data_IF_978192127876
#
_entry.id   IF_978192127876
#
_cell.length_a   1.000
_cell.length_b   1.000
_cell.length_c   1.000
_cell.angle_alpha   90.00
_cell.angle_beta   90.00
_cell.angle_gamma   90.00
#
_symmetry.space_group_name_H-M   'P 1'
#
loop_
_entity.id
_entity.type
_entity.pdbx_description
1 polymer ?
#
# COMPACT_ATOMS: atom_id res chain seq x y z
N UNK A 1 16.07 10.11 14.90
CA UNK A 1 16.22 11.36 15.24
C UNK A 1 15.03 12.18 15.48
N UNK A 2 15.78 13.85 14.92
CA UNK A 2 15.06 14.94 15.63
C UNK A 2 13.56 15.38 14.71
N UNK A 3 12.66 16.49 14.87
CA UNK A 3 11.96 17.19 14.67
C UNK A 3 13.07 18.75 13.38
N UNK A 4 12.76 18.26 11.99
CA UNK A 4 13.46 19.07 11.40
C UNK A 4 13.16 21.03 11.64
N UNK A 5 14.31 21.34 11.58
CA UNK A 5 13.76 23.36 12.04
C UNK A 5 12.99 23.56 10.77
N UNK A 6 13.17 23.47 9.53
CA UNK A 6 12.38 23.83 8.51
C UNK A 6 10.33 23.40 8.91
N UNK A 7 10.35 22.53 9.86
CA UNK A 7 8.89 21.96 10.04
C UNK A 7 8.25 23.23 11.70
N UNK A 8 8.17 24.45 10.84
CA UNK A 8 8.29 25.72 12.30
C UNK A 8 6.96 26.20 11.76
N UNK A 9 6.71 26.95 12.52
CA UNK A 9 5.75 28.25 12.21
C UNK A 9 5.61 29.20 11.14
N UNK A 10 6.43 29.49 10.14
CA UNK A 10 6.23 29.85 8.76
C UNK A 10 6.20 29.12 7.70
N UNK A 11 6.40 27.55 8.14
CA UNK A 11 6.10 26.53 7.39
C UNK A 11 4.98 26.22 7.06
N UNK A 12 4.08 25.79 8.60
CA UNK A 12 2.47 26.01 8.30
C UNK A 12 1.53 27.20 8.58
N UNK A 13 2.21 28.31 8.50
CA UNK A 13 1.55 29.53 7.96
C UNK A 13 1.55 29.63 6.65
N UNK A 14 2.86 29.33 5.99
CA UNK A 14 2.53 29.17 4.15
C UNK A 14 1.60 28.15 3.72
N UNK A 15 1.62 27.17 4.22
CA UNK A 15 0.76 25.32 4.23
C UNK A 15 -0.61 25.97 4.25
N UNK A 16 -1.62 26.35 5.57
CA UNK A 16 -2.49 26.95 5.78
C UNK A 16 -3.24 27.87 4.69
N UNK A 17 -1.87 29.09 4.35
CA UNK A 17 -2.18 30.57 3.66
C UNK A 17 -3.57 29.55 2.29
N UNK A 18 -2.14 28.67 1.52
CA UNK A 18 -2.36 28.17 0.36
C UNK A 18 -4.10 27.33 0.47
N UNK A 19 -4.23 26.51 1.70
CA UNK A 19 -5.05 25.43 1.97
C UNK A 19 -6.59 26.63 1.74
N UNK A 20 -6.84 27.46 2.84
CA UNK A 20 -7.53 28.11 3.19
C UNK A 20 -8.10 29.36 2.41
N UNK A 21 -7.06 29.52 1.76
CA UNK A 21 -6.93 30.64 0.52
C UNK A 21 -7.10 32.19 1.32
N UNK A 22 -6.67 32.39 2.32
CA UNK A 22 -6.50 33.29 3.12
C UNK A 22 -4.85 33.71 3.34
N UNK A 23 -4.25 34.64 2.52
CA UNK A 23 -3.23 35.80 2.82
C UNK A 23 -2.51 35.98 4.05
N UNK A 24 -3.41 36.32 4.70
CA UNK A 24 -3.62 37.20 6.28
C UNK A 24 -3.57 36.31 7.34
N UNK A 25 -3.74 34.74 6.97
CA UNK A 25 -3.96 33.60 8.26
C UNK A 25 -2.64 34.08 8.72
N UNK A 26 -2.59 34.18 10.22
CA UNK A 26 -1.57 33.90 11.14
C UNK A 26 -1.55 32.97 11.87
N UNK A 27 -0.33 31.48 11.80
CA UNK A 27 -0.39 30.30 12.47
C UNK A 27 -0.16 31.55 13.90
N UNK A 28 -0.28 30.86 14.91
CA UNK A 28 -0.41 31.66 16.64
C UNK A 28 0.60 30.41 17.62
N UNK A 29 0.49 29.37 17.17
CA UNK A 29 0.94 28.20 17.97
C UNK A 29 1.09 26.88 17.00
N UNK A 30 2.68 26.16 17.13
CA UNK A 30 2.67 24.82 16.70
C UNK A 30 3.08 23.96 17.67
N UNK A 31 2.60 23.01 17.89
CA UNK A 31 3.43 21.62 18.27
C UNK A 31 3.46 20.42 17.56
N UNK A 32 5.31 20.11 17.24
CA UNK A 32 5.17 19.24 16.41
C UNK A 32 6.21 17.92 16.96
N UNK A 33 5.46 17.16 16.69
CA UNK A 33 6.11 15.37 17.25
C UNK A 33 6.36 14.17 16.35
N UNK A 34 7.66 13.47 16.21
CA UNK A 34 7.99 12.50 15.29
C UNK A 34 6.78 11.29 15.36
N UNK A 35 6.35 11.10 14.66
CA UNK A 35 5.36 9.52 14.81
C UNK A 35 6.64 8.64 14.60
N UNK A 36 7.34 7.99 15.55
CA UNK A 36 7.88 6.70 15.38
C UNK A 36 7.12 5.60 15.48
N UNK A 37 6.67 4.83 14.26
CA UNK A 37 6.41 3.57 13.86
C UNK A 37 7.19 2.70 14.32
N UNK A 38 7.49 2.49 15.23
CA UNK A 38 7.96 0.93 15.23
C UNK A 38 7.29 -0.58 14.93
N UNK A 39 5.64 -0.52 14.34
CA UNK A 39 4.97 -1.55 13.78
C UNK A 39 5.57 -2.05 12.69
N UNK A 40 6.34 -1.15 11.64
CA UNK A 40 6.69 -1.26 10.35
C UNK A 40 7.89 -0.47 9.63
N UNK A 41 8.71 -0.84 8.84
CA UNK A 41 10.01 -0.15 8.05
C UNK A 41 8.77 1.10 7.27
N UNK A 42 9.43 2.01 7.02
CA UNK A 42 9.10 3.37 6.65
C UNK A 42 9.88 3.68 5.64
N UNK A 43 9.21 3.97 4.51
CA UNK A 43 10.21 4.88 3.23
C UNK A 43 10.46 6.40 3.69
N UNK A 44 9.13 6.95 4.77
CA UNK A 44 9.45 8.03 4.90
C UNK A 44 9.27 8.87 6.31
N UNK A 45 9.91 9.70 6.98
CA UNK A 45 9.83 10.40 8.27
C UNK A 45 8.00 10.73 8.61
N UNK A 46 7.64 10.49 9.41
CA UNK A 46 5.88 10.76 9.87
C UNK A 46 6.39 11.66 10.93
N UNK A 47 5.26 13.09 10.99
CA UNK A 47 5.21 13.79 12.01
C UNK A 47 3.83 13.88 12.40
N UNK A 48 3.30 14.36 13.69
CA UNK A 48 2.22 15.02 13.91
C UNK A 48 2.28 16.56 14.15
N UNK A 49 1.25 17.30 13.68
CA UNK A 49 1.42 18.29 13.99
C UNK A 49 0.04 18.96 14.39
N UNK A 50 0.02 19.57 15.53
CA UNK A 50 -0.75 20.73 16.41
C UNK A 50 -0.59 22.24 15.78
N UNK A 51 -1.67 22.57 15.01
CA UNK A 51 -1.42 23.90 14.69
C UNK A 51 -2.40 24.72 14.88
N UNK A 52 -2.34 26.16 15.80
CA UNK A 52 -3.36 27.42 16.03
C UNK A 52 -3.19 28.45 14.93
N UNK A 53 -3.98 28.94 14.83
CA UNK A 53 -4.36 29.96 13.62
C UNK A 53 -5.14 30.90 13.72
N UNK A 54 -5.29 31.67 13.27
CA UNK A 54 -6.02 32.79 13.49
C UNK A 54 -6.22 33.09 11.63
N UNK A 55 -7.66 33.36 11.00
CA UNK A 55 -8.04 33.75 9.87
C UNK A 55 -8.80 35.02 10.16
N UNK A 56 -7.98 36.50 8.81
CA UNK A 56 -8.23 37.28 8.57
C UNK A 56 -9.61 37.92 8.74
N UNK A 57 -10.67 37.16 8.71
CA UNK A 57 -12.16 37.18 8.84
C UNK A 57 -12.48 36.93 10.02
N UNK A 58 -11.88 35.97 11.03
CA UNK A 58 -12.31 35.68 12.13
C UNK A 58 -11.70 35.76 13.40
N UNK A 59 -12.31 36.56 14.65
CA UNK A 59 -12.56 36.91 15.78
C UNK A 59 -11.83 35.60 16.57
N UNK A 60 -12.41 34.39 15.92
CA UNK A 60 -11.94 33.21 16.72
C UNK A 60 -10.73 32.31 16.35
N UNK A 61 -9.91 32.23 17.10
CA UNK A 61 -8.43 30.83 16.99
C UNK A 61 -9.19 29.75 16.65
N UNK A 62 -8.56 29.04 15.45
CA UNK A 62 -8.94 27.78 15.03
C UNK A 62 -7.76 27.29 15.18
N UNK A 63 -7.79 25.90 15.32
CA UNK A 63 -7.04 24.33 15.41
C UNK A 63 -6.79 23.70 14.39
N UNK A 64 -6.06 22.84 14.34
CA UNK A 64 -6.15 21.85 13.46
C UNK A 64 -5.00 20.98 13.59
N UNK A 65 -4.94 19.66 13.43
CA UNK A 65 -4.10 18.84 13.42
C UNK A 65 -3.84 17.74 12.28
N UNK A 66 -2.34 18.18 12.31
CA UNK A 66 -2.01 17.72 10.72
C UNK A 66 -1.18 16.59 10.96
N UNK A 67 -1.02 15.71 9.47
CA UNK A 67 -0.07 14.41 9.50
C UNK A 67 0.87 15.03 8.56
N UNK A 68 2.67 14.88 8.83
CA UNK A 68 3.62 15.05 7.42
C UNK A 68 4.16 14.37 7.50
N UNK A 69 4.73 13.93 6.26
CA UNK A 69 5.25 13.10 5.85
C UNK A 69 6.48 13.32 4.70
N UNK A 70 7.67 13.10 5.09
CA UNK A 70 8.97 13.43 4.29
C UNK A 70 9.74 12.46 4.13
N UNK A 71 10.64 12.35 3.02
CA UNK A 71 11.51 11.39 2.27
C UNK A 71 12.21 10.85 3.87
N UNK A 72 12.90 9.85 4.36
CA UNK A 72 13.58 9.85 5.63
C UNK A 72 15.34 9.77 5.08
N UNK A 73 15.78 9.55 3.87
CA UNK A 73 16.83 9.71 3.30
C UNK A 73 17.08 11.38 3.60
N UNK A 74 16.55 12.41 3.27
CA UNK A 74 16.61 13.76 3.07
C UNK A 74 17.07 13.63 4.63
N UNK A 75 16.37 13.08 5.91
CA UNK A 75 16.49 13.45 7.26
C UNK A 75 18.16 13.12 7.63
N UNK A 76 18.51 12.12 6.80
CA UNK A 76 19.85 11.63 7.36
C UNK A 76 21.04 12.45 6.97
N UNK A 77 21.01 12.96 5.95
CA UNK A 77 21.73 14.15 5.61
C UNK A 77 21.68 15.43 6.58
N UNK A 78 22.37 15.69 7.63
CA UNK A 78 22.67 16.51 8.24
C UNK A 78 23.89 18.04 7.51
N UNK A 79 23.68 17.40 6.59
CA UNK A 79 24.45 18.79 6.01
C UNK A 79 23.61 20.10 5.78
N UNK A 80 23.92 21.11 5.56
CA UNK A 80 23.37 22.13 5.05
C UNK A 80 23.54 22.62 4.08
N UNK A 81 24.01 21.65 2.97
CA UNK A 81 24.04 21.73 1.56
C UNK A 81 23.37 20.90 1.39
N UNK A 82 22.28 21.74 0.42
CA UNK A 82 21.37 21.18 -0.52
C UNK A 82 22.12 19.85 -1.91
N UNK A 83 21.61 18.95 -1.83
CA UNK A 83 22.73 18.17 -2.39
C UNK A 83 22.36 18.94 -4.39
N UNK A 84 23.50 18.69 -4.43
CA UNK A 84 23.47 19.39 -6.16
C UNK A 84 22.13 19.09 -7.21
N UNK A 85 21.73 17.53 -6.93
CA UNK A 85 20.22 17.19 -7.18
C UNK A 85 20.00 16.00 -6.13
N UNK A 86 19.30 16.20 -5.42
CA UNK A 86 18.52 14.84 -4.86
C UNK A 86 18.06 14.08 -5.67
N UNK A 87 19.00 12.67 -5.20
CA UNK A 87 18.18 11.40 -6.11
C UNK A 87 16.97 11.32 -5.35
N UNK A 88 15.96 11.93 -6.07
CA UNK A 88 14.57 11.87 -5.80
C UNK A 88 14.09 9.75 -5.64
N UNK A 89 14.08 10.15 -4.53
CA UNK A 89 12.70 8.11 -4.14
C UNK A 89 11.67 8.26 -5.14
N UNK A 90 11.96 7.96 -6.34
CA UNK A 90 10.48 8.02 -7.20
C UNK A 90 9.73 7.17 -6.52
N UNK A 91 9.26 6.22 -5.55
CA UNK A 91 7.95 6.34 -5.00
C UNK A 91 7.52 7.76 -4.37
N UNK A 92 8.09 8.49 -3.21
CA UNK A 92 7.50 9.55 -3.06
C UNK A 92 7.41 10.67 -3.83
N UNK A 93 7.46 10.26 -5.25
CA UNK A 93 7.08 11.57 -6.44
C UNK A 93 5.49 11.10 -6.73
N UNK A 94 5.68 9.45 -7.04
CA UNK A 94 4.51 8.91 -7.36
C UNK A 94 3.15 8.85 -6.35
N UNK A 95 3.97 9.14 -4.80
CA UNK A 95 2.70 9.39 -4.12
C UNK A 95 2.27 11.09 -4.43
N UNK A 96 3.07 11.81 -4.20
CA UNK A 96 2.81 13.30 -4.27
C UNK A 96 1.67 13.38 -6.30
N UNK A 97 2.30 12.51 -6.88
CA UNK A 97 1.24 12.75 -8.05
C UNK A 97 -0.28 12.02 -7.90
N UNK A 98 -0.35 11.08 -6.90
CA UNK A 98 -1.65 10.32 -6.67
C UNK A 98 -2.24 11.51 -5.80
N UNK A 99 -2.10 12.24 -5.03
CA UNK A 99 -2.51 12.89 -4.05
C UNK A 99 -3.13 14.01 -5.01
N UNK A 100 -1.75 15.01 -5.79
CA UNK A 100 -2.50 16.15 -6.21
C UNK A 100 -2.73 16.11 -7.82
N UNK A 101 -3.34 14.68 -7.98
CA UNK A 101 -4.12 14.38 -9.51
C UNK A 101 -4.63 13.40 -9.69
N UNK A 102 -4.27 12.68 -9.33
CA UNK A 102 -5.25 11.06 -9.45
C UNK A 102 -6.27 10.77 -8.41
N UNK A 103 -5.81 10.84 -7.54
CA UNK A 103 -6.92 11.26 -5.98
C UNK A 103 -8.25 11.62 -6.27
N UNK A 104 -7.66 13.29 -6.42
CA UNK A 104 -8.94 14.18 -6.44
C UNK A 104 -9.88 13.59 -7.59
N UNK A 105 -8.96 13.26 -8.58
CA UNK A 105 -9.92 13.25 -9.90
C UNK A 105 -10.69 12.10 -9.76
N UNK A 106 -10.29 10.87 -9.36
CA UNK A 106 -10.87 9.69 -8.95
C UNK A 106 -12.46 9.90 -7.91
N UNK A 107 -11.76 10.66 -6.83
CA UNK A 107 -12.88 10.95 -6.04
C UNK A 107 -14.05 11.78 -5.95
N UNK A 108 -13.68 12.50 -7.25
CA UNK A 108 -14.70 13.56 -8.24
C UNK A 108 -15.67 12.39 -8.32
N UNK A 109 -15.69 11.47 -9.06
CA UNK A 109 -15.85 10.30 -9.66
C UNK A 109 -16.96 9.55 -8.76
N UNK A 110 -16.04 9.13 -7.74
CA UNK A 110 -16.10 8.23 -6.78
C UNK A 110 -17.22 9.14 -6.10
N UNK A 111 -17.35 10.08 -5.57
CA UNK A 111 -17.96 11.32 -4.48
C UNK A 111 -19.45 11.49 -5.80
N UNK A 112 -19.41 11.83 -6.17
CA UNK A 112 -20.64 11.55 -7.31
C UNK A 112 -21.32 10.84 -8.29
N UNK A 113 -21.07 9.32 -7.93
CA UNK A 113 -21.69 8.12 -8.57
C UNK A 113 -21.74 7.23 -7.83
N UNK A 114 -20.77 7.02 -7.11
CA UNK A 114 -20.48 5.08 -6.46
C UNK A 114 -20.54 5.36 -4.97
N UNK A 115 -19.79 6.34 -4.21
CA UNK A 115 -19.77 6.14 -2.59
C UNK A 115 -19.65 7.06 -2.04
N UNK A 116 -20.40 8.10 -0.82
CA UNK A 116 -20.39 9.50 -0.56
C UNK A 116 -18.81 9.17 -0.05
N UNK A 117 -18.22 8.34 0.43
CA UNK A 117 -16.88 8.19 1.54
C UNK A 117 -15.65 8.27 1.05
N UNK A 118 -14.60 9.10 1.22
CA UNK A 118 -13.70 9.42 0.40
C UNK A 118 -12.93 8.31 0.34
N UNK A 119 -11.86 8.05 0.07
CA UNK A 119 -11.27 6.71 -0.27
C UNK A 119 -9.44 6.74 0.62
N UNK A 120 -9.31 8.05 0.76
CA UNK A 120 -7.80 8.61 1.18
C UNK A 120 -7.98 10.15 2.17
N UNK A 121 -7.10 10.56 2.39
CA UNK A 121 -6.90 11.94 3.63
C UNK A 121 -6.92 13.15 2.42
N UNK A 122 -7.32 13.61 2.94
CA UNK A 122 -7.01 15.43 2.45
C UNK A 122 -5.85 15.90 2.46
N UNK A 123 -5.40 15.95 1.12
CA UNK A 123 -3.95 16.75 1.17
C UNK A 123 -4.32 18.10 1.20
N UNK A 124 -3.52 18.78 2.40
CA UNK A 124 -3.29 19.90 2.98
C UNK A 124 -2.70 21.20 2.31
N UNK A 125 -0.78 20.40 2.21
CA UNK A 125 -0.04 20.86 1.55
C UNK A 125 0.53 19.96 0.65
N UNK A 126 1.33 20.40 -0.10
CA UNK A 126 2.90 19.55 -0.73
C UNK A 126 3.81 20.61 -1.47
N UNK A 127 4.99 20.07 -1.15
CA UNK A 127 6.05 21.29 -1.67
C UNK A 127 7.66 19.85 -2.03
N UNK A 128 7.83 20.20 -3.59
CA UNK A 128 9.04 19.34 -3.84
C UNK A 128 10.19 20.39 -3.43
N UNK A 129 10.21 21.74 -3.23
CA UNK A 129 11.40 22.73 -3.03
C UNK A 129 10.66 23.35 -1.77
N UNK A 130 11.86 24.23 -0.98
CA UNK A 130 13.17 23.47 -1.01
C UNK A 130 13.14 22.21 -0.44
N UNK A 131 12.17 21.70 0.26
CA UNK A 131 11.72 20.28 0.98
C UNK A 131 10.95 19.73 0.04
N UNK A 132 11.26 18.38 0.29
CA UNK A 132 9.92 17.77 -0.48
C UNK A 132 9.08 16.92 0.99
N UNK A 133 7.98 17.32 0.46
CA UNK A 133 6.20 17.08 2.07
C UNK A 133 5.13 16.81 1.19
N UNK A 134 4.55 16.01 1.88
CA UNK A 134 3.05 15.80 2.12
C UNK A 134 2.82 16.04 3.42
N UNK A 135 1.65 17.07 3.58
CA UNK A 135 0.90 17.83 4.56
C UNK A 135 -0.36 17.06 4.37
N UNK A 136 -1.14 16.22 5.35
CA UNK A 136 -2.30 15.55 5.42
C UNK A 136 -3.08 16.07 6.89
N UNK A 137 -4.27 16.14 6.27
CA UNK A 137 -5.15 15.78 7.48
C UNK A 137 -5.20 14.87 8.72
N UNK A 138 -5.00 15.33 9.78
CA UNK A 138 -4.72 13.76 10.83
C UNK A 138 -6.51 13.48 10.96
N UNK A 139 -6.85 12.42 10.42
CA UNK A 139 -7.97 11.85 10.07
C UNK A 139 -8.24 10.86 12.05
N UNK A 140 -7.16 10.68 12.43
CA UNK A 140 -7.78 10.23 13.99
C UNK A 140 -9.26 10.92 14.98
N UNK A 141 -9.00 12.01 14.93
CA UNK A 141 -10.10 13.30 15.34
C UNK A 141 -11.36 13.14 14.75
N UNK A 142 -11.35 12.29 13.52
CA UNK A 142 -12.37 12.16 12.21
C UNK A 142 -12.83 10.66 12.75
N UNK A 143 -12.36 9.98 13.93
CA UNK A 143 -12.56 9.06 14.44
C UNK A 143 -11.98 7.51 13.29
N UNK A 144 -11.18 7.71 13.20
CA UNK A 144 -10.18 6.63 12.03
C UNK A 144 -9.01 5.96 12.63
N UNK A 145 -9.19 5.00 13.07
CA UNK A 145 -7.91 4.70 13.76
C UNK A 145 -7.04 2.94 12.61
N UNK A 146 -5.74 2.84 13.05
CA UNK A 146 -5.09 1.54 12.52
C UNK A 146 -5.83 0.33 13.22
N UNK A 147 -6.31 -0.70 12.32
CA UNK A 147 -6.27 -2.02 12.96
C UNK A 147 -4.75 -2.87 12.85
N UNK A 148 -4.88 -3.68 14.08
CA UNK A 148 -3.66 -4.28 14.37
C UNK A 148 -3.17 -5.50 13.32
N UNK A 149 -4.45 -5.91 13.22
CA UNK A 149 -5.30 -7.52 12.66
C UNK A 149 -5.68 -7.95 11.46
N UNK A 150 -5.61 -8.83 10.91
CA UNK A 150 -6.53 -9.35 9.53
C UNK A 150 -7.65 -8.93 10.06
N UNK A 151 -8.19 -9.12 8.87
CA UNK A 151 -10.28 -8.80 9.03
C UNK A 151 -10.85 -10.06 9.05
N UNK A 152 -12.06 -10.03 9.75
CA UNK A 152 -13.07 -11.23 9.11
C UNK A 152 -13.51 -10.89 7.71
N UNK A 153 -14.70 -11.86 7.56
CA UNK A 153 -15.19 -11.82 6.73
C UNK A 153 -16.03 -10.63 6.23
N UNK A 154 -16.89 -10.11 7.18
CA UNK A 154 -17.67 -8.98 6.73
C UNK A 154 -17.19 -7.33 6.83
N UNK A 155 -15.76 -7.61 7.25
CA UNK A 155 -14.58 -6.37 7.26
C UNK A 155 -14.26 -6.32 6.18
N UNK A 156 -13.82 -7.54 5.37
CA UNK A 156 -13.32 -7.60 3.96
C UNK A 156 -14.46 -7.49 3.23
N UNK A 157 -15.52 -7.50 3.47
CA UNK A 157 -16.55 -7.44 2.33
C UNK A 157 -16.15 -5.46 1.85
N UNK A 158 -16.42 -5.00 2.75
CA UNK A 158 -16.16 -3.46 2.88
C UNK A 158 -14.93 -3.34 2.17
N UNK A 159 -13.45 -3.97 1.97
CA UNK A 159 -12.72 -3.51 1.71
C UNK A 159 -12.78 -4.08 0.22
N UNK A 160 -13.48 -4.76 -0.64
CA UNK A 160 -13.18 -5.41 -1.30
C UNK A 160 -14.00 -4.71 -2.42
N UNK A 161 -15.25 -4.25 -1.94
CA UNK A 161 -16.25 -3.15 -2.61
C UNK A 161 -15.51 -1.64 -2.57
N UNK A 162 -15.05 -1.77 -1.97
CA UNK A 162 -14.29 -0.16 -2.25
C UNK A 162 -13.19 0.14 -3.06
N UNK A 163 -12.14 -1.22 -2.98
CA UNK A 163 -11.12 -1.63 -4.13
C UNK A 163 -11.53 -1.69 -5.87
N UNK A 164 -12.89 -2.94 -5.79
CA UNK A 164 -13.74 -2.76 -7.12
C UNK A 164 -14.34 -1.43 -7.22
N UNK A 165 -14.66 -0.10 -6.64
CA UNK A 165 -14.87 1.27 -7.28
C UNK A 165 -13.86 1.90 -7.57
N UNK A 166 -12.55 1.49 -6.59
CA UNK A 166 -11.46 2.19 -7.23
C UNK A 166 -11.13 1.75 -8.36
N UNK A 167 -10.97 0.21 -9.00
CA UNK A 167 -10.48 -0.08 -9.66
C UNK A 167 -11.33 0.61 -11.09
N UNK A 168 -12.66 0.59 -10.94
CA UNK A 168 -13.76 0.69 -12.51
C UNK A 168 -14.11 2.15 -12.15
N UNK A 169 -13.23 3.25 -11.51
CA UNK A 169 -13.05 3.94 -11.69
C UNK A 169 -11.55 4.76 -12.01
N UNK A 170 -10.57 4.11 -12.05
CA UNK A 170 -9.34 4.00 -12.81
C UNK A 170 -9.59 3.95 -14.34
N UNK A 171 -10.32 2.86 -14.25
CA UNK A 171 -10.30 2.52 -15.92
C UNK A 171 -11.15 3.66 -16.77
N UNK A 172 -12.41 3.98 -16.37
CA UNK A 172 -13.33 5.27 -16.48
C UNK A 172 -11.91 6.72 -16.72
N UNK A 173 -11.44 6.90 -15.89
CA UNK A 173 -10.65 7.74 -15.78
C UNK A 173 -9.75 7.78 -16.67
N UNK A 174 -9.14 6.60 -16.99
CA UNK A 174 -8.12 6.64 -17.96
C UNK A 174 -9.04 6.62 -19.20
N UNK A 175 -9.88 6.06 -19.75
CA UNK A 175 -10.63 6.47 -20.95
C UNK A 175 -10.90 7.73 -21.29
N UNK A 176 -10.60 9.10 -20.13
CA UNK A 176 -10.89 10.15 -20.41
C UNK A 176 -9.84 11.04 -20.78
N UNK A 177 -8.77 10.72 -19.56
CA UNK A 177 -7.98 11.41 -19.84
C UNK A 177 -6.01 10.76 -20.33
N UNK A 178 -6.55 9.75 -20.64
CA UNK A 178 -5.12 8.72 -20.66
C UNK A 178 -4.01 9.09 -20.21
N UNK A 179 -3.92 9.51 -18.73
CA UNK A 179 -3.00 9.81 -18.04
C UNK A 179 -2.88 8.75 -16.43
N UNK A 180 -3.51 8.10 -16.62
CA UNK A 180 -3.51 6.95 -15.77
C UNK A 180 -2.59 5.77 -15.73
N UNK A 181 -2.64 5.39 -17.17
CA UNK A 181 -1.71 4.36 -17.90
C UNK A 181 0.17 4.78 -17.42
N UNK A 182 0.13 6.24 -17.68
CA UNK A 182 1.41 6.54 -16.58
C UNK A 182 2.09 5.55 -15.58
N UNK A 183 1.43 5.23 -14.86
CA UNK A 183 1.76 4.68 -13.81
C UNK A 183 2.54 3.24 -13.69
N UNK A 184 3.58 2.90 -14.57
CA UNK A 184 4.17 2.03 -15.39
C UNK A 184 5.56 1.47 -14.71
N UNK A 185 5.76 2.41 -13.28
CA UNK A 185 6.79 2.14 -12.28
C UNK A 185 6.83 0.99 -11.54
N UNK A 186 5.42 1.17 -10.32
CA UNK A 186 5.54 0.17 -9.14
C UNK A 186 6.79 0.15 -8.27
N UNK A 187 6.20 -0.75 -7.62
CA UNK A 187 7.63 -0.79 -6.31
C UNK A 187 8.95 -2.25 -6.78
N UNK A 188 8.75 -2.64 -7.50
CA UNK A 188 9.04 -3.56 -8.30
C UNK A 188 10.34 -3.11 -9.09
N UNK A 189 10.00 -1.97 -10.17
CA UNK A 189 10.97 -0.92 -10.92
C UNK A 189 11.66 -0.25 -10.28
N UNK A 190 10.92 0.37 -9.63
CA UNK A 190 11.40 1.72 -8.50
C UNK A 190 12.76 1.20 -8.11
N UNK A 191 12.52 0.27 -7.42
CA UNK A 191 13.44 -0.55 -6.15
C UNK A 191 13.93 -1.88 -6.56
N UNK A 192 14.91 -2.14 -7.24
CA UNK A 192 15.93 -3.34 -7.66
C UNK A 192 16.44 -4.18 -6.11
N UNK A 193 16.75 -3.27 -5.51
CA UNK A 193 16.92 -4.08 -3.83
C UNK A 193 15.43 -4.34 -3.50
N UNK A 194 14.26 -4.25 -3.53
CA UNK A 194 13.07 -4.63 -3.09
C UNK A 194 12.72 -5.98 -3.81
N UNK A 195 13.74 -6.28 -5.23
CA UNK A 195 13.21 -7.80 -6.00
C UNK A 195 14.66 -8.47 -5.09
N UNK A 196 15.63 -7.99 -5.11
CA UNK A 196 16.78 -8.71 -4.55
C UNK A 196 16.64 -9.05 -3.28
N UNK A 197 15.66 -8.46 -2.34
CA UNK A 197 15.00 -8.82 -1.32
C UNK A 197 14.08 -10.33 -1.12
N UNK A 198 12.94 -10.05 -1.80
CA UNK A 198 12.06 -10.91 -2.18
C UNK A 198 13.00 -12.19 -2.53
N UNK A 199 14.20 -12.24 -3.82
CA UNK A 199 14.94 -13.07 -4.16
C UNK A 199 15.54 -13.52 -2.31
N UNK A 200 15.90 -13.53 -1.84
CA UNK A 200 16.60 -13.49 -0.57
C UNK A 200 15.56 -14.67 0.25
N UNK A 201 14.70 -13.93 0.46
CA UNK A 201 12.93 -14.77 1.14
C UNK A 201 13.03 -16.19 0.05
N UNK A 202 12.57 -15.98 -0.52
CA UNK A 202 13.16 -17.16 -1.41
C UNK A 202 14.19 -18.29 -1.04
N UNK A 203 15.40 -17.62 -1.12
CA UNK A 203 16.21 -18.44 -0.67
C UNK A 203 16.34 -18.87 0.85
N UNK A 204 15.39 -18.06 1.50
CA UNK A 204 15.42 -18.42 2.33
C UNK A 204 13.98 -19.74 3.12
N UNK A 205 13.62 -19.61 2.47
CA UNK A 205 12.49 -20.53 2.44
C UNK A 205 12.73 -21.87 2.35
N UNK A 206 13.72 -21.52 0.98
CA UNK A 206 14.81 -22.77 0.15
C UNK A 206 15.27 -23.83 1.46
N UNK A 207 16.43 -22.87 2.01
CA UNK A 207 16.75 -23.66 3.20
C UNK A 207 16.02 -24.01 4.40
N UNK A 208 14.70 -23.61 4.87
CA UNK A 208 13.81 -24.06 5.76
C UNK A 208 13.05 -25.07 5.38
N UNK A 209 12.56 -25.76 4.18
CA UNK A 209 11.81 -26.47 3.36
C UNK A 209 12.84 -27.43 3.26
N UNK A 210 14.32 -27.46 2.42
CA UNK A 210 15.18 -28.43 3.42
C UNK A 210 15.38 -29.35 4.87
N UNK A 211 15.15 -28.97 5.48
CA UNK A 211 14.84 -29.34 6.68
C UNK A 211 14.08 -30.24 7.25
N UNK A 212 13.02 -29.92 6.42
CA UNK A 212 11.18 -30.78 6.36
C UNK A 212 11.23 -31.80 5.73
N UNK A 213 10.71 -33.74 6.73
CA UNK A 213 10.72 -34.59 5.80
C UNK A 213 9.53 -34.52 4.65
N UNK A 214 10.30 -35.16 3.60
CA UNK A 214 8.74 -35.03 2.67
C UNK A 214 8.63 -34.63 1.85
N UNK A 215 9.59 -32.96 1.63
CA UNK A 215 9.50 -31.87 1.12
C UNK A 215 9.98 -31.54 -0.17
N UNK A 216 11.16 -32.90 -0.65
CA UNK A 216 12.14 -32.34 -1.32
C UNK A 216 11.75 -32.11 -2.68
N UNK A 217 10.33 -32.01 -3.24
CA UNK A 217 10.34 -31.85 -4.38
C UNK A 217 9.83 -29.98 -4.62
N UNK A 218 9.77 -29.86 -3.34
CA UNK A 218 9.08 -28.52 -3.44
C UNK A 218 10.75 -27.37 -3.53
N UNK A 219 11.94 -28.25 -2.63
CA UNK A 219 13.15 -27.56 -2.72
C UNK A 219 13.43 -27.45 -4.67
N UNK A 220 13.14 -28.04 -5.48
CA UNK A 220 13.69 -28.24 -6.83
C UNK A 220 12.83 -27.05 -7.21
N UNK A 221 11.59 -27.13 -7.35
CA UNK A 221 10.92 -26.09 -7.60
C UNK A 221 11.14 -24.74 -7.22
N UNK A 222 11.14 -24.67 -5.74
CA UNK A 222 11.91 -22.91 -5.61
C UNK A 222 12.71 -22.56 -6.10
N UNK A 223 13.96 -23.36 -6.37
CA UNK A 223 15.40 -23.12 -7.14
C UNK A 223 15.03 -22.69 -8.33
N UNK A 224 14.11 -23.46 -9.33
CA UNK A 224 14.00 -22.93 -10.55
C UNK A 224 12.87 -21.24 -10.06
N UNK A 225 12.13 -21.49 -9.84
CA UNK A 225 11.55 -20.33 -9.55
C UNK A 225 12.76 -19.07 -9.25
N UNK A 226 13.65 -19.44 -8.09
CA UNK A 226 14.73 -18.21 -7.98
C UNK A 226 15.50 -17.96 -9.08
N UNK A 227 15.87 -19.17 -9.66
CA UNK A 227 16.66 -18.71 -11.20
C UNK A 227 16.29 -17.98 -11.72
N UNK A 228 14.97 -18.32 -12.04
CA UNK A 228 14.09 -17.50 -13.02
C UNK A 228 13.18 -16.17 -12.46
N UNK A 229 13.41 -15.55 -11.21
CA UNK A 229 12.46 -15.11 -10.44
C UNK A 229 12.45 -13.16 -11.09
N UNK A 230 13.48 -12.85 -11.11
CA UNK A 230 13.27 -11.53 -12.47
C UNK A 230 12.67 -11.60 -13.48
N UNK A 231 12.67 -12.67 -13.76
CA UNK A 231 11.87 -12.73 -15.42
C UNK A 231 10.04 -13.24 -14.91
N UNK A 232 10.10 -13.60 -13.88
CA UNK A 232 8.50 -13.73 -13.72
C UNK A 232 7.92 -12.41 -13.39
N UNK A 233 8.66 -12.02 -11.86
CA UNK A 233 8.32 -10.89 -11.75
C UNK A 233 8.12 -9.44 -12.30
N UNK A 234 8.94 -9.33 -13.37
CA UNK A 234 8.79 -8.24 -14.65
C UNK A 234 7.03 -8.38 -15.37
N UNK A 235 7.29 -10.08 -15.70
CA UNK A 235 6.53 -10.41 -16.66
C UNK A 235 4.59 -10.16 -15.31
N UNK A 236 4.97 -10.78 -14.19
CA UNK A 236 3.80 -10.49 -13.40
C UNK A 236 3.39 -8.62 -12.96
N UNK A 237 4.08 -8.10 -13.24
CA UNK A 237 3.76 -6.11 -12.97
C UNK A 237 3.88 -5.24 -14.50
N UNK A 238 3.75 -6.48 -15.67
CA UNK A 238 3.56 -5.80 -16.99
C UNK A 238 2.42 -5.55 -17.14
N UNK A 239 1.88 -4.00 -18.09
CA UNK A 239 0.76 -3.62 -18.40
C UNK A 239 0.57 -4.98 -19.35
N UNK A 240 -1.06 -5.54 -18.99
CA UNK A 240 -1.74 -6.31 -20.36
C UNK A 240 -1.86 -5.05 -21.33
N UNK A 241 -1.88 -5.66 -22.51
CA UNK A 241 -2.02 -5.87 -23.92
C UNK A 241 -3.63 -5.50 -23.84
N UNK A 242 -4.55 -4.84 -24.55
CA UNK A 242 -5.73 -5.18 -24.91
C UNK A 242 -6.25 -7.00 -25.05
N UNK A 243 -5.33 -7.17 -25.26
CA UNK A 243 -5.40 -9.43 -26.26
C UNK A 243 -5.39 -10.18 -24.89
N UNK A 244 -4.52 -9.39 -24.18
CA UNK A 244 -4.41 -10.25 -23.37
C UNK A 244 -5.16 -10.52 -21.76
N UNK A 245 -5.85 -9.29 -20.85
CA UNK A 245 -6.49 -8.80 -20.00
C UNK A 245 -6.61 -7.18 -19.87
N UNK A 246 -7.07 -6.80 -18.67
CA UNK A 246 -7.33 -5.56 -18.69
C UNK A 246 -6.66 -4.90 -17.76
N UNK A 247 -6.60 -3.75 -17.49
CA UNK A 247 -5.61 -2.97 -16.33
C UNK A 247 -6.71 -2.03 -15.55
N UNK A 248 -5.83 -1.88 -14.52
CA UNK A 248 -6.59 -0.92 -13.51
C UNK A 248 -5.58 -0.10 -13.03
N UNK A 249 -5.70 1.39 -12.09
CA UNK A 249 -4.59 1.49 -11.35
C UNK A 249 -4.92 0.60 -10.13
N UNK A 250 -3.86 -0.25 -9.78
CA UNK A 250 -3.39 -0.69 -8.61
C UNK A 250 -2.72 0.26 -7.64
N UNK A 251 -3.10 -0.17 -6.56
CA UNK A 251 -2.33 0.84 -5.28
C UNK A 251 -1.21 -0.09 -5.05
N UNK A 252 -0.69 -1.24 -5.18
CA UNK A 252 0.52 -2.03 -5.38
C UNK A 252 0.90 -2.45 -4.09
N UNK A 253 0.40 -2.04 -3.01
CA UNK A 253 0.87 -2.11 -1.94
C UNK A 253 -0.48 -2.31 -0.57
N UNK A 254 -1.69 -3.12 -1.34
CA UNK A 254 -3.08 -3.22 -0.67
C UNK A 254 -3.24 -4.25 0.73
N UNK A 255 -2.49 -3.63 2.18
CA UNK A 255 -2.57 -4.33 3.45
C UNK A 255 -3.13 -3.72 4.49
N UNK A 256 -3.53 -3.96 5.21
CA UNK A 256 -4.52 -4.08 6.64
C UNK A 256 -3.49 -2.33 7.35
N UNK A 257 -2.43 -3.04 7.25
CA UNK A 257 -1.92 -1.74 8.17
C UNK A 257 -1.72 -0.39 7.36
N UNK A 258 -1.54 -0.28 6.16
CA UNK A 258 -1.95 1.11 5.15
C UNK A 258 -3.83 1.24 4.91
N UNK A 259 -4.60 0.82 6.57
CA UNK A 259 -5.76 1.16 6.15
C UNK A 259 -6.06 1.65 7.72
N UNK A 260 -6.92 3.00 7.37
CA UNK A 260 -7.52 3.54 8.90
C UNK A 260 -8.75 3.54 8.64
N UNK A 261 -9.25 2.85 9.63
CA UNK A 261 -10.50 2.23 9.95
C UNK A 261 -11.43 3.24 11.18
N UNK A 262 -13.08 3.59 10.36
CA UNK A 262 -14.38 3.44 11.16
C UNK A 262 -14.42 2.32 11.35
N UNK A 263 -15.08 1.85 13.08
CA UNK A 263 -15.63 1.05 13.58
C UNK A 263 -16.66 1.24 14.92
N UNK A 264 -17.40 0.62 14.91
CA UNK A 264 -18.79 0.71 15.42
C UNK A 264 -18.40 0.04 16.88
N UNK A 265 -19.14 0.09 17.85
CA UNK A 265 -18.60 0.36 19.47
C UNK A 265 -18.84 -1.62 19.43
N UNK A 266 -19.11 -2.25 18.38
CA UNK A 266 -18.99 -3.48 18.58
C UNK A 266 -17.39 -4.09 17.67
N UNK A 267 -16.76 -3.52 17.03
CA UNK A 267 -15.67 -3.57 16.07
C UNK A 267 -16.16 -4.27 15.01
N UNK A 268 -17.12 -3.84 14.10
CA UNK A 268 -17.61 -3.82 12.69
C UNK A 268 -16.78 -2.49 12.02
N UNK A 269 -16.52 -2.65 11.02
CA UNK A 269 -15.68 -1.38 10.09
C UNK A 269 -16.97 -1.03 9.25
N UNK A 270 -17.18 0.09 9.34
CA UNK A 270 -18.36 0.96 8.31
C UNK A 270 -17.52 1.85 7.43
N UNK A 271 -16.54 1.75 8.22
CA UNK A 271 -15.85 2.95 6.69
C UNK A 271 -13.84 2.95 6.78
N UNK A 272 -13.56 2.98 6.11
CA UNK A 272 -12.37 3.13 5.64
C UNK A 272 -11.36 3.89 5.13
N UNK A 273 -10.30 4.48 5.17
CA UNK A 273 -9.56 4.94 4.06
C UNK A 273 -8.07 4.73 3.77
N UNK A 274 -7.58 4.12 2.60
CA UNK A 274 -6.47 3.75 2.39
C UNK A 274 -5.31 4.89 2.49
N UNK A 275 -4.19 4.51 3.08
CA UNK A 275 -2.90 5.24 2.55
C UNK A 275 -1.88 4.77 2.19
N UNK A 276 -0.72 5.68 1.88
CA UNK A 276 0.77 4.98 1.47
C UNK A 276 0.67 4.51 -0.01
N UNK A 277 -0.09 5.62 -1.30
CA UNK A 277 -0.24 5.59 -2.57
C UNK A 277 1.24 5.66 -3.61
N UNK A 278 2.40 5.29 -2.30
CA UNK A 278 3.91 5.27 -3.47
C UNK A 278 4.08 4.51 -4.21
N UNK A 279 3.71 3.31 -4.55
CA UNK A 279 3.44 1.72 -5.59
C UNK A 279 2.59 1.81 -6.41
N UNK A 280 2.20 2.73 -6.59
CA UNK A 280 0.38 2.51 -7.17
C UNK A 280 1.32 2.03 -8.72
N UNK A 281 0.18 1.31 -9.42
CA UNK A 281 0.91 0.88 -10.88
C UNK A 281 -0.68 0.41 -11.84
N UNK A 282 -0.56 0.86 -12.76
CA UNK A 282 -1.57 0.27 -14.00
C UNK A 282 -1.02 -0.79 -14.32
N UNK A 283 -1.92 -1.89 -13.99
CA UNK A 283 -1.65 -3.22 -14.43
C UNK A 283 -3.10 -4.06 -14.25
N UNK A 284 -2.79 -5.38 -14.21
CA UNK A 284 -3.77 -6.11 -14.03
C UNK A 284 -4.48 -5.80 -12.81
N UNK A 285 -6.10 -6.13 -12.45
CA UNK A 285 -6.62 -6.03 -10.88
C UNK A 285 -6.27 -7.52 -10.31
N UNK A 286 -5.55 -7.87 -10.77
CA UNK A 286 -4.90 -9.33 -9.60
C UNK A 286 -4.13 -8.72 -8.70
N UNK A 287 -3.08 -7.93 -9.16
CA UNK A 287 -2.26 -7.31 -8.21
C UNK A 287 -2.91 -7.05 -6.81
N UNK A 288 -3.55 -6.24 -6.66
CA UNK A 288 -4.20 -5.77 -5.33
C UNK A 288 -5.12 -6.48 -4.88
N UNK A 289 -6.32 -7.56 -5.54
CA UNK A 289 -7.01 -8.39 -5.40
C UNK A 289 -6.48 -9.45 -4.94
N UNK A 290 -5.21 -10.03 -5.26
CA UNK A 290 -4.65 -11.41 -4.54
C UNK A 290 -4.14 -10.48 -2.97
N UNK A 291 -3.18 -9.16 -3.35
CA UNK A 291 -2.84 -9.20 -2.52
C UNK A 291 -4.08 -8.55 -0.78
N UNK A 292 -5.30 -7.93 -1.33
CA UNK A 292 -5.83 -8.10 -0.42
C UNK A 292 -6.64 -9.28 0.78
N UNK A 293 -6.78 -10.42 -0.27
CA UNK A 293 -6.89 -11.85 -0.01
C UNK A 293 -5.99 -12.21 0.92
N UNK A 294 -4.92 -12.15 0.71
CA UNK A 294 -3.37 -12.40 1.58
C UNK A 294 -3.24 -11.27 2.98
N UNK A 295 -3.26 -10.16 2.32
CA UNK A 295 -2.59 -9.25 3.75
C UNK A 295 -3.93 -8.87 4.27
N UNK A 296 -4.92 -9.00 4.10
CA UNK A 296 -6.16 -7.93 4.59
C UNK A 296 -7.20 -9.20 5.39
N UNK A 297 -7.76 -10.27 4.54
CA UNK A 297 -8.45 -11.37 4.88
C UNK A 297 -7.57 -11.96 6.20
N UNK A 298 -8.37 -12.24 7.48
CA UNK A 298 -7.90 -13.59 8.56
C UNK A 298 -7.66 -14.43 7.41
N UNK A 299 -7.10 -15.80 7.97
CA UNK A 299 -7.22 -17.05 6.93
C UNK A 299 -8.10 -17.29 7.29
N UNK A 300 -8.92 -17.37 8.39
CA UNK A 300 -10.43 -18.17 8.35
C UNK A 300 -11.29 -17.74 7.42
N UNK A 301 -11.61 -16.15 7.42
CA UNK A 301 -12.12 -15.75 6.12
C UNK A 301 -11.63 -16.17 4.64
N UNK A 302 -10.26 -16.54 4.75
CA UNK A 302 -9.35 -16.71 3.02
C UNK A 302 -10.15 -18.36 2.85
N UNK A 303 -9.80 -19.17 4.37
CA UNK A 303 -9.95 -20.36 3.87
C UNK A 303 -11.62 -20.89 3.77
N UNK A 304 -12.43 -19.92 4.34
CA UNK A 304 -13.70 -20.37 4.65
C UNK A 304 -14.72 -19.61 3.31
N UNK A 305 -14.23 -17.72 2.46
CA UNK A 305 -14.83 -17.23 2.06
C UNK A 305 -14.28 -16.71 0.94
N UNK A 306 -12.95 -17.12 0.43
CA UNK A 306 -12.15 -16.85 -0.60
C UNK A 306 -12.96 -16.17 -2.17
N UNK A 307 -13.69 -17.40 -2.28
CA UNK A 307 -14.92 -16.90 -3.44
C UNK A 307 -15.61 -16.49 -3.50
N UNK A 308 -16.51 -16.51 -2.21
CA UNK A 308 -17.63 -15.18 -1.55
C UNK A 308 -16.78 -13.82 -1.90
N UNK A 309 -15.88 -13.09 -1.40
CA UNK A 309 -14.92 -12.47 -1.59
C UNK A 309 -15.08 -11.73 -2.56
N UNK A 310 -14.08 -12.83 -3.79
CA UNK A 310 -13.79 -12.80 -5.31
C UNK A 310 -15.36 -12.36 -6.28
N UNK A 311 -16.53 -13.20 -5.66
CA UNK A 311 -17.83 -12.72 -6.09
C UNK A 311 -17.96 -11.51 -5.71
N UNK A 312 -17.85 -10.98 -4.80
CA UNK A 312 -18.23 -9.23 -4.10
C UNK A 312 -17.83 -8.25 -5.12
N UNK A 313 -16.50 -8.55 -5.04
CA UNK A 313 -15.57 -7.44 -5.63
C UNK A 313 -15.82 -7.62 -7.16
N UNK A 314 -16.16 -8.93 -7.64
CA UNK A 314 -16.60 -8.34 -9.47
C UNK A 314 -17.86 -7.96 -9.32
N UNK A 315 -18.80 -8.46 -8.98
CA UNK A 315 -20.54 -7.89 -9.04
C UNK A 315 -20.64 -6.19 -8.44
N UNK A 316 -19.56 -5.92 -7.44
CA UNK A 316 -19.52 -4.27 -6.82
C UNK A 316 -18.36 -4.09 -8.24
N UNK A 317 -17.77 -4.52 -8.49
CA UNK A 317 -16.96 -3.76 -10.04
C UNK A 317 -17.80 -3.65 -11.20
N UNK A 318 -18.23 -4.38 -11.38
CA UNK A 318 -19.39 -4.63 -12.58
C UNK A 318 -20.72 -3.44 -11.93
N UNK A 319 -20.95 -3.54 -10.90
CA UNK A 319 -21.96 -2.62 -10.66
C UNK A 319 -22.10 -0.68 -11.36
N UNK A 320 -20.32 -0.80 -10.05
CA UNK A 320 -19.44 0.58 -10.22
C UNK A 320 -19.17 0.61 -11.79
N UNK A 321 -18.92 0.02 -12.32
CA UNK A 321 -18.48 -0.01 -14.10
C UNK A 321 -19.77 0.77 -14.89
N UNK A 322 -20.77 0.10 -14.40
CA UNK A 322 -22.43 0.05 -14.92
C UNK A 322 -22.72 1.63 -14.64
N UNK A 323 -22.87 2.14 -13.49
CA UNK A 323 -22.82 3.44 -13.09
C UNK A 323 -22.63 4.55 -13.38
N UNK A 324 -20.79 4.48 -13.63
CA UNK A 324 -20.37 5.42 -14.27
C UNK A 324 -20.49 5.42 -15.84
N UNK A 325 -21.36 4.93 -16.22
CA UNK A 325 -21.56 5.03 -18.03
C UNK A 325 -20.43 4.90 -18.62
N UNK A 326 -19.14 4.04 -18.47
CA UNK A 326 -18.26 3.66 -19.25
C UNK A 326 -19.13 3.04 -20.30
N UNK A 327 -18.45 3.44 -21.99
CA UNK A 327 -18.89 2.80 -22.92
C UNK A 327 -19.19 1.66 -23.29
N UNK A 328 -18.24 1.09 -23.16
CA UNK A 328 -17.63 -0.39 -23.05
C UNK A 328 -18.19 -1.47 -22.34
N UNK A 329 -18.66 -2.94 -22.38
CA UNK A 329 -19.12 -3.91 -21.46
C UNK A 329 -17.54 -3.80 -20.16
N UNK A 330 -17.90 -3.70 -18.81
CA UNK A 330 -17.02 -4.35 -18.37
C UNK A 330 -16.53 -5.83 -18.14
N UNK A 331 -15.15 -6.50 -18.22
CA UNK A 331 -14.40 -7.45 -18.67
C UNK A 331 -15.24 -8.32 -17.67
N UNK A 332 -15.60 -9.68 -18.47
CA UNK A 332 -16.38 -10.65 -17.70
C UNK A 332 -15.78 -11.23 -16.92
N UNK A 333 -16.43 -12.17 -16.14
CA UNK A 333 -16.14 -13.24 -15.38
C UNK A 333 -14.89 -14.16 -15.50
N UNK A 334 -15.17 -14.73 -16.77
CA UNK A 334 -14.08 -15.30 -16.99
C UNK A 334 -12.44 -14.55 -17.36
N UNK A 335 -12.74 -12.96 -17.70
CA UNK A 335 -11.90 -12.72 -18.08
C UNK A 335 -10.88 -12.30 -16.54
N UNK A 336 -11.89 -11.92 -15.46
CA UNK A 336 -11.31 -11.78 -14.15
C UNK A 336 -10.80 -12.99 -13.67
N UNK A 337 -11.20 -14.05 -13.59
CA UNK A 337 -10.58 -15.06 -13.01
C UNK A 337 -9.49 -15.57 -14.12
N UNK A 338 -9.38 -15.70 -15.45
CA UNK A 338 -8.21 -15.73 -16.13
C UNK A 338 -7.36 -14.85 -15.69
N UNK A 339 -7.55 -13.47 -15.18
CA UNK A 339 -6.59 -12.80 -14.57
C UNK A 339 -5.86 -13.07 -13.21
N UNK A 340 -6.34 -13.51 -12.30
CA UNK A 340 -6.25 -13.98 -11.21
C UNK A 340 -5.38 -15.32 -10.97
N UNK A 341 -5.68 -16.21 -12.36
CA UNK A 341 -5.02 -17.59 -12.40
C UNK A 341 -3.85 -17.02 -13.03
N UNK A 342 -3.83 -16.30 -14.36
CA UNK A 342 -2.21 -15.61 -14.54
C UNK A 342 -1.82 -15.25 -13.92
N UNK A 343 -1.64 -14.70 -13.07
CA UNK A 343 -0.99 -13.63 -11.55
C UNK A 343 -0.75 -14.55 -10.70
N UNK A 344 -1.29 -16.25 -10.30
CA UNK A 344 -1.48 -16.79 -9.37
C UNK A 344 0.07 -16.39 -8.76
N UNK A 345 0.84 -17.08 -9.34
CA UNK A 345 2.03 -16.91 -8.25
C UNK A 345 2.48 -15.75 -8.06
N UNK A 346 2.34 -14.74 -7.61
CA UNK A 346 1.90 -13.37 -6.61
C UNK A 346 1.43 -14.04 -5.48
N UNK A 347 0.27 -15.54 -5.47
CA UNK A 347 -0.16 -15.92 -4.24
C UNK A 347 1.08 -16.30 -3.25
N UNK A 348 1.97 -17.30 -4.07
CA UNK A 348 2.84 -18.08 -3.42
C UNK A 348 3.70 -16.94 -2.90
N UNK A 349 3.89 -15.79 -4.13
CA UNK A 349 5.19 -14.48 -3.31
C UNK A 349 4.78 -13.93 -2.10
N UNK A 350 3.31 -13.81 -1.86
CA UNK A 350 3.01 -12.92 -0.76
C UNK A 350 3.32 -13.71 0.35
N UNK A 351 2.54 -14.75 0.11
CA UNK A 351 3.01 -15.91 1.43
C UNK A 351 4.58 -15.67 2.08
N UNK A 352 5.38 -16.17 0.81
CA UNK A 352 6.76 -16.24 1.07
C UNK A 352 7.64 -14.84 1.63
N UNK A 353 7.22 -14.32 1.02
CA UNK A 353 8.22 -12.65 0.83
C UNK A 353 7.68 -11.70 2.11
N UNK A 354 5.96 -11.95 2.41
CA UNK A 354 5.32 -10.79 3.11
C UNK A 354 4.54 -11.69 4.41
N UNK A 355 3.98 -12.72 4.47
CA UNK A 355 3.42 -13.20 5.55
C UNK A 355 4.38 -13.47 6.69
N UNK A 356 5.63 -13.58 6.15
CA UNK A 356 6.70 -13.75 7.74
C UNK A 356 6.26 -12.41 8.20
N UNK A 357 6.13 -11.31 8.09
CA UNK A 357 6.50 -10.37 8.28
C UNK A 357 4.92 -9.80 9.12
N UNK A 358 4.07 -10.51 9.15
CA UNK A 358 3.03 -10.43 9.95
C UNK A 358 3.09 -10.56 11.46
N UNK A 359 3.86 -12.02 11.57
CA UNK A 359 4.34 -12.33 13.28
C UNK A 359 5.78 -11.36 13.70
N UNK A 360 5.82 -10.96 12.59
CA UNK A 360 7.59 -9.81 13.27
C UNK A 360 6.99 -8.89 14.61
N UNK A 361 7.32 -8.96 15.67
CA UNK A 361 7.71 -7.84 16.33
C UNK A 361 8.96 -6.63 16.29
N UNK A 362 8.36 -5.89 15.25
CA UNK A 362 9.32 -4.85 14.87
C UNK A 362 9.77 -3.50 15.59
N UNK A 363 9.75 -4.19 17.27
CA UNK A 363 9.81 -3.78 18.02
C UNK A 363 11.24 -3.87 18.49
N UNK A 364 11.46 -5.23 18.31
CA UNK A 364 12.72 -6.06 18.44
C UNK A 364 13.93 -6.62 17.59
N UNK A 365 13.38 -6.16 16.60
CA UNK A 365 13.78 -6.51 15.49
C UNK A 365 13.78 -5.25 14.03
N UNK A 366 14.84 -5.19 14.23
CA UNK A 366 15.68 -3.81 13.10
C UNK A 366 15.42 -4.30 11.35
N UNK A 367 14.65 -3.44 10.83
CA UNK A 367 14.87 -3.31 9.28
C UNK A 367 15.90 -3.78 8.70
N UNK A 368 17.44 -3.34 9.14
CA UNK A 368 18.61 -3.58 9.08
C UNK A 368 19.01 -5.16 9.18
N UNK A 369 18.86 -5.80 10.19
CA UNK A 369 18.63 -7.18 10.81
C UNK A 369 17.85 -8.33 9.87
N UNK A 370 16.60 -7.86 9.19
CA UNK A 370 15.93 -7.94 8.67
C UNK A 370 16.63 -8.24 6.93
N UNK A 371 16.80 -7.40 6.48
CA UNK A 371 17.66 -6.93 5.30
C UNK A 371 19.31 -7.42 5.26
N UNK A 372 19.87 -7.94 6.65
CA UNK A 372 21.45 -8.08 6.06
C UNK A 372 21.43 -9.94 5.91
N UNK A 373 22.52 -10.12 5.37
CA UNK A 373 22.95 -11.04 4.62
C UNK A 373 23.97 -11.85 5.49
N UNK A 374 24.71 -13.06 4.88
CA UNK A 374 25.54 -13.48 5.57
C UNK A 374 24.93 -14.74 7.26
N UNK A 375 26.11 -14.90 7.90
CA UNK A 375 25.68 -14.98 9.38
C UNK A 375 25.14 -14.29 10.56
N UNK A 376 25.01 -13.08 10.39
CA UNK A 376 24.26 -12.03 11.01
C UNK A 376 23.11 -12.46 11.06
N UNK A 377 22.55 -12.57 10.18
CA UNK A 377 20.56 -12.60 9.90
C UNK A 377 20.71 -14.61 10.14
N UNK A 378 21.73 -15.24 10.46
CA UNK A 378 20.78 -16.56 10.56
C UNK A 378 19.77 -16.94 12.24
N UNK A 379 20.05 -15.81 12.89
CA UNK A 379 19.50 -16.06 14.40
C UNK A 379 17.69 -15.03 14.33
N UNK A 380 17.58 -14.27 13.45
CA UNK A 380 16.33 -13.92 12.86
C UNK A 380 15.91 -14.53 11.51
N UNK A 381 17.13 -14.87 10.79
CA UNK A 381 15.77 -15.71 9.80
C UNK A 381 15.21 -17.09 10.63
N UNK A 382 16.00 -17.96 11.88
CA UNK A 382 14.92 -19.18 12.20
C UNK A 382 13.92 -18.55 13.27
N UNK A 383 14.10 -17.05 13.57
CA UNK A 383 13.00 -16.55 14.14
C UNK A 383 11.45 -16.10 13.41
N UNK A 384 11.81 -16.13 12.24
CA UNK A 384 10.88 -15.76 11.04
C UNK A 384 10.25 -16.55 10.43
N UNK A 385 11.25 -17.21 9.49
CA UNK A 385 10.88 -18.68 8.87
C UNK A 385 10.74 -19.83 10.19
N UNK A 386 11.37 -19.93 10.40
CA UNK A 386 10.98 -21.03 11.89
C UNK A 386 9.68 -20.88 12.77
N UNK A 387 9.29 -19.62 12.51
CA UNK A 387 7.94 -19.65 13.06
C UNK A 387 7.08 -20.83 13.34
N UNK A 388 6.37 -21.33 14.02
CA UNK A 388 5.15 -22.32 14.27
C UNK A 388 4.16 -22.15 13.46
N UNK A 389 3.81 -21.20 13.39
CA UNK A 389 2.41 -20.63 12.58
C UNK A 389 2.99 -20.63 11.33
N UNK A 390 3.87 -19.89 10.74
CA UNK A 390 4.47 -19.43 9.60
C UNK A 390 4.57 -20.88 8.83
N UNK A 391 5.69 -21.59 9.41
CA UNK A 391 5.62 -22.88 8.83
C UNK A 391 4.31 -23.83 8.99
N UNK A 392 3.37 -23.83 9.65
CA UNK A 392 2.11 -24.52 9.76
C UNK A 392 1.16 -23.90 8.35
N UNK A 393 1.10 -22.79 8.20
CA UNK A 393 0.70 -22.07 7.15
C UNK A 393 1.34 -22.44 5.57
N UNK A 394 2.78 -22.62 5.46
CA UNK A 394 3.50 -22.93 4.54
C UNK A 394 2.87 -23.85 3.74
N UNK A 395 2.87 -25.29 4.78
CA UNK A 395 2.90 -26.55 4.44
C UNK A 395 1.80 -26.71 4.17
N UNK A 396 0.69 -26.33 4.27
CA UNK A 396 -1.10 -26.55 3.81
C UNK A 396 -1.04 -25.48 2.70
N UNK A 397 -0.31 -24.60 2.36
CA UNK A 397 0.17 -23.81 0.96
C UNK A 397 0.44 -24.45 -0.34
N UNK A 398 1.69 -24.94 0.08
CA UNK A 398 2.49 -25.55 -0.96
C UNK A 398 1.78 -26.97 -1.38
N UNK A 399 0.95 -27.57 -1.13
CA UNK A 399 0.21 -28.73 -2.14
C UNK A 399 -0.86 -28.08 -2.74
N UNK A 400 -1.09 -26.94 -2.48
CA UNK A 400 -2.50 -25.78 -2.92
C UNK A 400 -1.61 -25.13 -4.50
N UNK A 401 -0.42 -24.98 -4.10
CA UNK A 401 0.25 -23.97 -5.46
C UNK A 401 1.00 -24.82 -5.96
N UNK A 402 0.98 -26.30 -5.60
CA UNK A 402 1.60 -27.13 -6.43
C UNK A 402 0.58 -27.61 -7.24
N UNK A 403 -0.42 -27.87 -6.91
CA UNK A 403 -1.64 -28.30 -7.82
C UNK A 403 -2.36 -27.45 -9.13
N UNK A 404 -2.25 -26.15 -8.40
CA UNK A 404 -2.34 -25.02 -9.13
C UNK A 404 -1.82 -24.72 -10.42
N UNK A 405 -0.48 -25.06 -10.32
CA UNK A 405 0.84 -24.87 -11.03
C UNK A 405 1.63 -23.52 -10.93
N UNK A 406 1.48 -23.16 -9.72
CA UNK A 406 2.09 -21.54 -9.22
C UNK A 406 3.57 -21.94 -9.28
N UNK A 407 4.21 -23.56 -8.72
CA UNK A 407 5.39 -23.76 -8.72
C UNK A 407 6.24 -24.10 -9.75
N UNK A 408 5.48 -23.65 -10.92
CA UNK A 408 6.16 -24.55 -12.35
C UNK A 408 6.64 -23.31 -13.47
#
# INVERSE_FOLDING_TARGET
MAVPKWLNRDFFETALRQYEKDENLKVTDVEVKRILDTSEPTTSAIFSASVSYSLFNSTNENSTKLIVKTPASILEDNSDAVPAEPSIDPLFETEIEMYTKTLPAIGKYLLCSLDERVFFPNLIYHSKSPNYVLVFDDITDKGFAKVTNQLNFENSKLIFSKLAKLHACSMFLEQKTNEVSDYKQGLFRVRPDGVEHMLNSISKLIDEIATWPNHENYVEKFKNIHENFHRKIRRLYSVNTPTDGYNVLNHGDFHFRNMMFKTDKQGTAYDFMLVDYQVCIWGSPALDVIYALYMVASKDTLEKHREDLLTHYYDEFVAAHRTLGVKEKPPSRLDFNTELIRHGILEMIIAVCFMPYVHVDFSKVSIDDLMANGEASKDVRREIYGHPDYKKAIQELLPKYLEKGFLD
#
